data_IF_339160000414
#
_entry.id   IF_339160000414
#
_cell.length_a   1.000
_cell.length_b   1.000
_cell.length_c   1.000
_cell.angle_alpha   90.00
_cell.angle_beta   90.00
_cell.angle_gamma   90.00
#
_symmetry.space_group_name_H-M   'P 1'
#
loop_
_entity.id
_entity.type
_entity.pdbx_description
1 polymer ?
#
# COMPACT_ATOMS: atom_id res chain seq x y z
N UNK A 1 -7.45 12.93 -26.14
CA UNK A 1 -6.46 12.99 -24.75
C UNK A 1 -6.78 12.46 -23.28
N UNK A 2 -8.40 12.35 -23.24
CA UNK A 2 -9.07 11.80 -21.79
C UNK A 2 -8.96 10.35 -21.63
N UNK A 3 -8.86 9.70 -23.22
CA UNK A 3 -8.95 7.84 -23.16
C UNK A 3 -7.45 7.40 -22.70
N UNK A 4 -6.19 8.20 -22.68
CA UNK A 4 -5.45 7.78 -22.43
C UNK A 4 -4.86 7.60 -21.12
N UNK A 5 -5.57 8.74 -20.18
CA UNK A 5 -5.49 9.18 -18.92
C UNK A 5 -5.78 7.65 -18.29
N UNK A 6 -7.54 7.26 -18.40
CA UNK A 6 -8.26 6.43 -17.94
C UNK A 6 -7.13 5.03 -18.06
N UNK A 7 -7.04 5.09 -19.52
CA UNK A 7 -6.04 3.77 -19.31
C UNK A 7 -4.63 3.40 -18.80
N UNK A 8 -3.90 4.62 -18.74
CA UNK A 8 -3.10 4.33 -18.41
C UNK A 8 -3.41 4.01 -16.59
N UNK A 9 -4.21 5.13 -15.83
CA UNK A 9 -4.51 4.28 -14.66
C UNK A 9 -5.15 3.46 -14.18
N UNK A 10 -5.67 2.86 -15.59
CA UNK A 10 -6.18 1.12 -15.52
C UNK A 10 -4.99 0.37 -15.36
N UNK A 11 -4.03 0.64 -16.42
CA UNK A 11 -2.56 -0.14 -16.05
C UNK A 11 -1.90 0.01 -15.18
N UNK A 12 -1.89 0.67 -14.62
CA UNK A 12 -1.03 1.09 -13.16
C UNK A 12 -1.76 0.15 -11.77
N UNK A 13 -3.27 0.42 -12.11
CA UNK A 13 -4.34 -0.01 -10.74
C UNK A 13 -4.15 -1.36 -11.17
N UNK A 14 -3.95 -2.52 -12.59
CA UNK A 14 -3.44 -3.95 -12.63
C UNK A 14 -2.11 -4.10 -12.60
N UNK A 15 -1.13 -3.30 -12.66
CA UNK A 15 0.64 -3.51 -11.94
C UNK A 15 0.87 -3.62 -10.51
N UNK A 16 0.00 -2.69 -9.75
CA UNK A 16 -0.01 -2.42 -8.32
C UNK A 16 -1.18 -2.41 -7.28
N UNK A 17 -2.19 -3.07 -7.72
CA UNK A 17 -3.41 -3.30 -7.20
C UNK A 17 -4.01 -1.82 -6.43
N UNK A 18 -4.56 -2.23 -5.34
CA UNK A 18 -5.02 -0.75 -4.00
C UNK A 18 -3.50 0.21 -4.13
N UNK A 19 -2.23 -0.23 -4.12
CA UNK A 19 -1.15 0.65 -3.75
C UNK A 19 -1.32 1.71 -5.15
N UNK A 20 -2.20 1.58 -6.43
CA UNK A 20 -1.90 2.61 -7.43
C UNK A 20 -2.85 3.77 -6.69
N UNK A 21 -3.72 3.79 -5.82
CA UNK A 21 -4.36 5.25 -4.75
C UNK A 21 -3.67 5.88 -4.63
N UNK A 22 -2.14 5.63 -4.26
CA UNK A 22 -1.57 6.29 -3.43
C UNK A 22 -0.12 6.66 -4.29
N UNK A 23 -0.32 6.60 -5.78
CA UNK A 23 0.83 6.53 -7.12
C UNK A 23 1.21 8.18 -6.99
N UNK A 24 2.57 8.42 -6.55
CA UNK A 24 3.27 9.91 -6.48
C UNK A 24 3.11 10.48 -4.87
N UNK A 25 2.56 10.03 -4.13
CA UNK A 25 2.75 9.96 -2.66
C UNK A 25 3.86 9.15 -2.17
N UNK A 26 4.95 10.12 -1.40
CA UNK A 26 5.92 9.63 -0.89
C UNK A 26 5.69 8.72 0.42
N UNK A 27 5.43 7.35 0.36
CA UNK A 27 4.44 6.29 1.83
C UNK A 27 5.95 5.37 1.55
N UNK A 28 7.07 5.07 2.42
CA UNK A 28 8.22 4.62 2.26
C UNK A 28 8.05 3.65 3.05
N UNK A 29 7.05 4.20 4.11
CA UNK A 29 7.17 2.74 5.08
C UNK A 29 5.20 2.53 5.33
N UNK A 30 5.25 1.41 5.97
CA UNK A 30 3.37 1.31 6.61
C UNK A 30 2.98 1.87 7.25
N UNK A 31 3.77 3.01 8.25
CA UNK A 31 3.12 4.18 9.03
C UNK A 31 2.97 4.88 8.39
N UNK A 32 3.52 5.80 7.08
CA UNK A 32 3.41 6.52 6.02
C UNK A 32 1.80 6.69 5.92
N UNK A 33 1.50 5.11 5.68
CA UNK A 33 -0.14 5.12 5.07
C UNK A 33 -0.87 5.54 6.53
N UNK A 34 -0.47 5.35 7.61
CA UNK A 34 -1.56 6.01 8.65
C UNK A 34 -1.61 6.72 8.69
N UNK A 35 0.06 7.58 8.97
CA UNK A 35 -0.10 8.78 9.16
C UNK A 35 -0.49 9.89 8.47
N UNK A 36 -0.85 9.60 6.62
CA UNK A 36 -1.62 10.48 5.40
C UNK A 36 -2.77 11.15 5.78
N UNK A 37 -2.92 12.34 5.80
CA UNK A 37 -4.22 12.72 6.83
C UNK A 37 -4.95 12.69 5.43
N UNK A 38 -4.64 13.03 4.31
CA UNK A 38 -5.87 13.12 3.00
C UNK A 38 -6.28 11.62 2.09
N UNK A 39 -5.74 10.68 3.08
CA UNK A 39 -6.66 9.26 2.63
C UNK A 39 -7.52 8.85 3.77
N UNK A 40 -8.56 8.21 3.08
CA UNK A 40 -9.41 7.75 3.77
C UNK A 40 -8.93 6.53 4.91
N UNK A 41 -10.11 6.42 6.02
CA UNK A 41 -9.42 5.05 6.62
C UNK A 41 -9.60 4.11 6.46
N UNK A 42 -10.76 3.78 5.29
CA UNK A 42 -11.25 2.28 4.50
C UNK A 42 -10.05 2.29 3.33
N UNK A 43 -9.37 2.89 2.61
CA UNK A 43 -8.19 3.22 1.68
C UNK A 43 -7.53 2.63 2.91
N UNK A 44 -6.88 3.61 3.45
CA UNK A 44 -5.75 3.49 4.33
C UNK A 44 -5.76 1.73 4.59
N UNK A 45 -6.85 1.27 5.21
CA UNK A 45 -6.85 -0.12 5.36
C UNK A 45 -6.80 -0.90 4.33
N UNK A 46 -7.34 -0.96 2.97
CA UNK A 46 -7.00 -1.48 1.65
C UNK A 46 -6.02 -1.51 1.32
N UNK A 47 -4.87 -0.48 1.13
CA UNK A 47 -3.38 -0.26 0.90
C UNK A 47 -2.92 -1.07 1.45
N UNK A 48 -2.84 -1.08 3.36
CA UNK A 48 -2.11 -1.85 3.80
C UNK A 48 -2.26 -3.46 3.93
N UNK A 49 -3.78 -3.79 3.19
CA UNK A 49 -4.22 -4.68 3.19
C UNK A 49 -3.36 -5.74 1.55
N UNK A 50 -3.06 -4.89 0.96
CA UNK A 50 -2.32 -4.77 -0.15
C UNK A 50 -1.18 -4.58 -0.20
N UNK A 51 -0.44 -4.22 0.67
CA UNK A 51 1.13 -4.46 0.88
C UNK A 51 1.41 -5.30 1.71
N UNK A 52 0.82 -6.41 2.56
CA UNK A 52 0.13 -7.74 3.46
C UNK A 52 0.26 -8.69 2.39
N UNK A 53 -0.54 -8.75 1.21
CA UNK A 53 -1.08 -9.79 0.25
C UNK A 53 0.54 -10.21 -0.39
N UNK A 54 0.44 -11.66 -0.61
CA UNK A 54 1.30 -12.67 -1.99
C UNK A 54 1.79 -12.35 -3.08
N UNK A 55 1.32 -10.99 -3.34
CA UNK A 55 1.38 -10.49 -4.30
C UNK A 55 2.49 -9.35 -4.58
N UNK A 56 3.38 -8.72 -3.63
CA UNK A 56 4.54 -7.86 -2.92
C UNK A 56 5.04 -9.25 -2.31
N UNK A 57 5.37 -10.32 -2.24
CA UNK A 57 5.92 -11.44 -1.20
C UNK A 57 7.20 -11.72 -2.20
N UNK A 58 8.03 -11.76 -1.78
CA UNK A 58 9.78 -11.40 -2.16
C UNK A 58 9.82 -13.21 -2.45
N UNK A 59 10.37 -13.45 -3.48
CA UNK A 59 10.25 -14.84 -3.56
C UNK A 59 11.31 -15.48 -3.23
N UNK A 60 11.54 -16.55 -2.25
CA UNK A 60 12.05 -17.35 -1.47
C UNK A 60 12.13 -16.74 0.16
N UNK A 61 11.21 -15.39 -0.06
CA UNK A 61 11.46 -14.69 1.49
C UNK A 61 10.28 -14.58 1.34
N UNK A 62 9.01 -15.25 1.78
CA UNK A 62 7.79 -14.88 1.90
C UNK A 62 7.19 -14.02 3.12
N UNK A 63 8.12 -13.37 4.77
CA UNK A 63 8.31 -12.45 5.21
C UNK A 63 8.43 -11.01 5.06
N UNK A 64 8.48 -11.01 3.52
CA UNK A 64 9.11 -9.44 3.51
C UNK A 64 8.33 -9.31 1.80
N UNK A 65 7.95 -7.99 2.17
CA UNK A 65 7.40 -7.33 0.79
C UNK A 65 7.75 -6.38 -0.17
N UNK A 66 8.10 -6.51 -1.54
CA UNK A 66 8.30 -5.79 -2.32
C UNK A 66 7.40 -4.66 -3.18
N UNK A 67 7.38 -3.66 -1.94
CA UNK A 67 6.33 -2.54 -2.55
C UNK A 67 6.54 -1.48 -3.45
N UNK A 68 6.13 -1.27 -4.36
CA UNK A 68 6.86 -0.49 -5.40
C UNK A 68 6.94 1.22 -4.74
N UNK A 69 7.75 2.10 -4.93
CA UNK A 69 7.90 3.24 -4.34
C UNK A 69 8.41 3.16 -2.55
N UNK A 70 8.62 1.99 -2.07
CA UNK A 70 9.42 1.84 -1.24
C UNK A 70 11.14 1.83 -1.55
N UNK A 71 12.03 2.37 -0.60
CA UNK A 71 13.60 2.22 -1.05
C UNK A 71 13.68 0.65 -0.90
N UNK A 72 13.11 -0.57 0.21
CA UNK A 72 13.79 -2.06 0.33
C UNK A 72 12.10 -2.57 0.98
N UNK A 73 12.62 -3.70 0.76
CA UNK A 73 11.79 -4.79 0.79
C UNK A 73 11.13 -4.21 2.62
N UNK A 74 9.60 -4.73 3.01
CA UNK A 74 9.08 -4.42 3.93
C UNK A 74 8.79 -5.46 4.80
N UNK A 75 9.39 -5.87 5.77
CA UNK A 75 8.26 -6.41 6.36
C UNK A 75 6.87 -6.99 6.73
N UNK A 76 6.39 -8.11 6.62
CA UNK A 76 4.95 -8.19 6.79
C UNK A 76 4.45 -8.12 8.04
N UNK A 77 5.48 -7.91 9.23
CA UNK A 77 4.97 -7.61 10.89
C UNK A 77 4.92 -6.43 10.76
N UNK A 78 5.26 -5.37 10.04
CA UNK A 78 5.19 -3.76 10.09
C UNK A 78 4.20 -3.45 9.29
N UNK A 79 3.58 -4.39 8.65
CA UNK A 79 2.45 -3.88 7.75
C UNK A 79 1.09 -4.04 8.68
N UNK A 80 1.19 -5.66 9.36
CA UNK A 80 0.37 -5.87 10.14
C UNK A 80 0.27 -4.86 11.88
N UNK A 81 1.84 -4.58 11.95
CA UNK A 81 2.01 -3.44 12.74
C UNK A 81 1.05 -1.99 12.57
N UNK A 82 1.35 -1.41 11.45
CA UNK A 82 0.48 -0.19 11.10
C UNK A 82 -0.91 -0.80 10.90
N UNK A 83 -1.30 -1.77 10.67
CA UNK A 83 -3.08 -2.24 10.58
C UNK A 83 -3.40 -2.03 11.93
N UNK A 84 -2.47 -2.44 12.93
CA UNK A 84 -2.76 -2.34 14.46
C UNK A 84 -2.66 -1.35 14.97
N UNK A 85 -1.90 -0.27 14.70
CA UNK A 85 -1.85 0.99 14.98
C UNK A 85 -3.29 2.10 14.10
N UNK A 86 -3.69 1.45 12.83
CA UNK A 86 -4.97 2.10 12.03
C UNK A 86 -6.40 2.11 12.91
N UNK A 87 -6.44 0.68 13.28
CA UNK A 87 -7.54 0.05 14.06
C UNK A 87 -7.53 0.75 15.55
N UNK A 88 -6.44 1.23 16.19
CA UNK A 88 -6.18 1.85 17.31
C UNK A 88 -6.43 3.06 16.94
N UNK A 89 -6.13 4.07 16.28
CA UNK A 89 -6.32 5.27 16.31
C UNK A 89 -8.05 5.44 15.73
N UNK A 90 -8.83 4.65 14.86
CA UNK A 90 -10.03 5.09 14.63
C UNK A 90 -11.22 4.36 14.88
N UNK A 91 -10.94 2.96 16.23
CA UNK A 91 -11.65 2.51 17.16
C UNK A 91 -12.59 1.22 16.52
N UNK A 92 -11.90 0.44 15.17
CA UNK A 92 -12.47 -0.69 14.73
C UNK A 92 -11.62 -1.73 14.70
#
# INVERSE_FOLDING_TARGET
MVHSTLQQAATNAMAMGPTALVQGMRLLRPIDVVRAPSISVDDKRAILAAWASDFYAVDSKPALRQVPGTPEPVPIDEVQSALKELDRRYGI
#
